data_IF_445950837248
#
_entry.id   IF_445950837248
#
_cell.length_a   1.000
_cell.length_b   1.000
_cell.length_c   1.000
_cell.angle_alpha   90.00
_cell.angle_beta   90.00
_cell.angle_gamma   90.00
#
_symmetry.space_group_name_H-M   'P 1'
#
loop_
_entity.id
_entity.type
_entity.pdbx_description
1 polymer ?
#
# COMPACT_ATOMS: atom_id res chain seq x y z
N UNK A 1 17.68 -4.82 3.05
CA UNK A 1 16.65 -4.93 1.74
C UNK A 1 15.78 -4.13 1.71
N UNK A 2 14.98 -4.12 0.53
CA UNK A 2 14.03 -3.37 0.95
C UNK A 2 12.36 -4.00 1.18
N UNK A 3 11.92 -3.08 1.68
CA UNK A 3 10.31 -3.70 1.72
C UNK A 3 9.28 -2.73 0.83
N UNK A 4 8.80 -3.67 -0.65
CA UNK A 4 7.88 -3.25 -1.00
C UNK A 4 6.67 -3.27 -0.13
N UNK A 5 6.04 -2.19 0.20
CA UNK A 5 4.87 -1.79 1.10
C UNK A 5 3.18 -2.39 0.47
N UNK A 6 3.14 -2.00 -0.79
CA UNK A 6 1.44 -2.58 -1.89
C UNK A 6 2.48 -2.89 -2.86
N UNK A 7 1.24 -3.82 -3.38
CA UNK A 7 1.93 -4.55 -4.63
C UNK A 7 0.23 -5.60 -4.92
N UNK A 8 -0.02 -5.98 -6.26
CA UNK A 8 -0.89 -6.66 -6.59
C UNK A 8 -0.54 -8.01 -6.95
N UNK A 9 0.68 -8.70 -6.61
CA UNK A 9 1.86 -9.74 -7.56
C UNK A 9 1.09 -10.90 -7.77
N UNK A 10 0.06 -10.92 -7.16
CA UNK A 10 -1.01 -12.44 -6.75
C UNK A 10 -1.59 -12.35 -7.96
N UNK A 11 -2.23 -11.22 -8.54
CA UNK A 11 -2.90 -11.00 -10.23
C UNK A 11 -2.09 -11.31 -11.37
N UNK A 12 -1.29 -11.67 -11.14
CA UNK A 12 -0.33 -11.79 -12.40
C UNK A 12 -0.91 -13.77 -12.35
N UNK A 13 -0.34 -14.06 -14.14
CA UNK A 13 -0.49 -15.56 -14.16
C UNK A 13 0.22 -16.26 -13.00
N UNK A 14 -0.44 -17.04 -12.26
CA UNK A 14 0.86 -18.11 -11.69
C UNK A 14 1.99 -18.70 -11.91
N UNK A 15 2.14 -19.02 -12.90
CA UNK A 15 3.65 -19.25 -13.61
C UNK A 15 4.60 -17.74 -13.74
N UNK A 16 4.26 -17.30 -13.84
CA UNK A 16 4.48 -15.71 -13.71
C UNK A 16 5.20 -15.72 -12.20
N UNK A 17 4.25 -15.92 -10.99
CA UNK A 17 4.43 -15.57 -9.82
C UNK A 17 5.80 -15.62 -9.18
N UNK A 18 6.89 -17.06 -9.53
CA UNK A 18 7.60 -17.49 -8.82
C UNK A 18 8.88 -16.29 -9.58
N UNK A 19 9.15 -16.09 -10.95
CA UNK A 19 10.42 -15.03 -11.29
C UNK A 19 9.61 -14.08 -10.73
N UNK A 20 8.58 -13.30 -10.31
CA UNK A 20 8.39 -11.67 -10.43
C UNK A 20 9.10 -11.77 -8.83
N UNK A 21 8.80 -12.64 -8.07
CA UNK A 21 9.86 -13.22 -6.70
C UNK A 21 10.59 -13.02 -6.59
N UNK A 22 11.48 -14.03 -7.46
CA UNK A 22 12.92 -14.36 -7.95
C UNK A 22 13.93 -13.20 -8.09
N UNK A 23 13.36 -12.32 -9.29
CA UNK A 23 13.59 -11.05 -9.76
C UNK A 23 13.81 -9.80 -8.51
N UNK A 24 13.02 -10.01 -7.35
CA UNK A 24 12.42 -9.04 -5.97
C UNK A 24 13.59 -8.84 -5.55
N UNK A 25 14.25 -10.55 -4.77
CA UNK A 25 15.17 -10.82 -4.20
C UNK A 25 16.48 -10.81 -4.90
N UNK A 26 16.32 -10.43 -6.05
CA UNK A 26 17.57 -10.42 -6.63
C UNK A 26 18.20 -8.50 -6.92
N UNK A 27 16.99 -7.98 -6.96
CA UNK A 27 16.94 -6.87 -6.58
C UNK A 27 17.22 -5.87 -5.14
N UNK A 28 17.42 -6.65 -4.05
CA UNK A 28 17.32 -6.58 -3.10
C UNK A 28 16.23 -6.14 -2.05
N UNK A 29 14.70 -6.66 -2.47
CA UNK A 29 13.48 -6.85 -2.00
C UNK A 29 12.91 -8.16 -1.31
N UNK A 30 13.41 -8.10 -0.06
CA UNK A 30 13.32 -8.99 1.17
C UNK A 30 12.06 -9.18 1.33
N UNK A 31 11.06 -8.19 1.31
CA UNK A 31 9.41 -8.81 1.68
C UNK A 31 8.89 -7.45 1.03
N UNK A 32 7.26 -8.13 0.22
CA UNK A 32 6.34 -7.69 -0.80
C UNK A 32 5.39 -8.05 0.39
N UNK A 33 4.44 -6.64 0.10
CA UNK A 33 2.88 -6.92 0.58
C UNK A 33 2.07 -6.86 -0.37
N UNK A 34 1.37 -8.31 -0.66
CA UNK A 34 0.34 -7.82 -2.08
C UNK A 34 -1.10 -7.70 -1.21
N UNK A 35 -1.82 -6.59 -2.06
CA UNK A 35 -3.11 -6.04 -1.27
C UNK A 35 -4.24 -6.56 -2.65
N UNK A 36 -5.11 -7.31 -1.59
CA UNK A 36 -6.44 -7.71 -2.18
C UNK A 36 -7.39 -6.55 -2.61
N UNK A 37 -7.88 -6.54 -3.81
CA UNK A 37 -9.10 -5.52 -3.90
C UNK A 37 -10.64 -5.73 -3.73
N UNK A 38 -10.95 -7.14 -3.43
CA UNK A 38 -12.22 -7.96 -2.96
C UNK A 38 -11.46 -8.21 -1.93
N UNK A 39 -13.40 -8.95 -1.52
CA UNK A 39 -12.92 -10.53 -0.80
C UNK A 39 -12.56 -11.26 -1.37
N UNK A 40 -12.95 -11.98 -2.63
CA UNK A 40 -12.27 -13.12 -2.88
C UNK A 40 -10.54 -12.51 -3.85
N UNK A 41 -10.36 -11.70 -4.17
CA UNK A 41 -8.75 -11.08 -4.36
C UNK A 41 -8.01 -11.21 -3.26
N UNK A 42 -8.50 -11.00 -2.27
CA UNK A 42 -8.12 -10.96 -0.89
C UNK A 42 -7.78 -12.16 -0.58
N UNK A 43 -8.34 -13.35 -0.54
CA UNK A 43 -8.03 -14.69 -0.29
C UNK A 43 -6.64 -15.00 -1.25
N UNK A 44 -6.86 -14.74 -2.64
CA UNK A 44 -5.61 -15.10 -3.91
C UNK A 44 -4.27 -14.36 -3.16
N UNK A 45 -4.12 -13.33 -2.21
CA UNK A 45 -3.90 -12.58 -2.02
C UNK A 45 -2.66 -13.23 -0.66
N UNK A 46 -3.23 -13.96 0.27
CA UNK A 46 -3.27 -14.84 1.34
C UNK A 46 -2.75 -15.98 0.61
N UNK A 47 -3.21 -16.70 -0.29
CA UNK A 47 -2.31 -18.05 -1.07
C UNK A 47 -1.17 -17.75 -1.61
N UNK A 48 -1.19 -16.39 -2.28
CA UNK A 48 0.22 -16.25 -2.53
C UNK A 48 1.14 -15.60 -1.11
N UNK A 49 0.60 -15.46 -0.24
CA UNK A 49 1.67 -15.19 0.87
C UNK A 49 2.17 -16.77 1.77
N UNK A 50 0.95 -17.53 1.24
CA UNK A 50 1.12 -19.05 1.95
C UNK A 50 2.37 -19.52 1.06
N UNK A 51 2.64 -19.44 -0.52
CA UNK A 51 3.35 -20.04 -1.51
C UNK A 51 4.61 -19.64 -1.41
N UNK A 52 5.26 -18.24 -0.51
CA UNK A 52 6.19 -17.61 -0.91
C UNK A 52 6.61 -16.60 0.63
N UNK A 53 7.52 -17.08 0.97
CA UNK A 53 7.88 -16.99 2.74
C UNK A 53 7.90 -15.62 2.72
N UNK A 54 8.49 -14.80 1.82
CA UNK A 54 8.87 -12.76 1.36
C UNK A 54 8.14 -12.52 0.87
N UNK A 55 6.64 -13.06 0.79
CA UNK A 55 5.40 -12.51 0.66
C UNK A 55 4.32 -12.41 1.76
N UNK A 56 3.60 -11.29 1.95
CA UNK A 56 2.66 -10.94 2.82
C UNK A 56 1.24 -10.32 2.13
N UNK A 57 0.42 -10.46 2.86
CA UNK A 57 -0.65 -10.23 2.63
C UNK A 57 -1.53 -8.89 2.92
N UNK A 58 -2.32 -8.16 2.28
CA UNK A 58 -3.25 -6.99 2.37
C UNK A 58 -4.70 -7.53 2.09
N UNK A 59 -5.67 -7.60 3.12
CA UNK A 59 -6.78 -7.79 3.05
C UNK A 59 -7.75 -6.86 2.89
N UNK A 60 -8.96 -6.69 1.89
CA UNK A 60 -9.78 -5.53 1.82
C UNK A 60 -10.34 -5.01 0.35
N UNK A 61 -11.20 -4.28 0.27
CA UNK A 61 -11.89 -4.25 -0.62
C UNK A 61 -11.88 -2.92 -1.48
N UNK A 62 -11.08 -2.84 -2.39
CA UNK A 62 -11.09 -1.32 -3.00
C UNK A 62 -12.41 -0.10 -3.32
N UNK A 63 -12.12 0.80 -3.04
CA UNK A 63 -13.35 1.62 -3.47
C UNK A 63 -13.79 1.72 -5.21
N UNK A 64 -13.19 1.17 -6.33
CA UNK A 64 -13.45 1.40 -7.28
C UNK A 64 -13.86 -0.24 -7.96
N UNK A 65 -13.88 -1.16 -6.65
CA UNK A 65 -14.17 -2.81 -6.84
C UNK A 65 -15.54 -2.87 -6.42
N UNK A 66 -16.31 -1.71 -5.23
CA UNK A 66 -17.21 -1.71 -5.32
C UNK A 66 -18.37 -1.56 -6.19
N UNK A 67 -19.60 -2.83 -6.30
CA UNK A 67 -20.96 -3.23 -6.84
C UNK A 67 -21.71 -2.43 -6.65
N UNK A 68 -21.64 -2.65 -4.86
CA UNK A 68 -22.88 -2.32 -3.95
C UNK A 68 -22.39 -1.94 -2.53
N UNK A 69 -23.20 -1.79 -1.83
CA UNK A 69 -22.80 -1.65 -0.69
C UNK A 69 -22.04 -3.05 -0.20
N UNK A 70 -21.02 -2.94 1.00
CA UNK A 70 -20.60 -4.54 1.24
C UNK A 70 -21.95 -4.71 2.24
N UNK A 71 -22.45 -6.19 2.21
CA UNK A 71 -23.20 -6.46 2.90
C UNK A 71 -22.61 -7.44 4.55
N UNK A 72 -23.36 -7.35 5.29
CA UNK A 72 -23.01 -8.53 6.73
C UNK A 72 -21.94 -9.57 6.28
N UNK A 73 -22.50 -10.26 5.17
CA UNK A 73 -21.85 -11.59 4.93
C UNK A 73 -20.28 -11.23 4.51
N UNK A 74 -20.26 -10.16 3.36
CA UNK A 74 -19.03 -9.58 2.88
C UNK A 74 -18.04 -9.54 3.70
N UNK A 75 -18.97 -8.14 5.32
CA UNK A 75 -17.50 -8.11 6.02
C UNK A 75 -17.24 -8.80 6.88
N UNK A 76 -17.92 -10.25 7.44
CA UNK A 76 -17.91 -11.34 8.00
C UNK A 76 -16.63 -11.88 7.47
N UNK A 77 -16.47 -12.39 6.33
CA UNK A 77 -15.74 -12.92 5.19
C UNK A 77 -13.98 -12.16 5.22
N UNK A 78 -14.87 -10.49 5.39
CA UNK A 78 -13.22 -9.99 4.72
C UNK A 78 -12.54 -9.96 6.54
N UNK A 79 -13.19 -10.49 7.68
CA UNK A 79 -12.78 -10.22 9.01
C UNK A 79 -12.52 -11.67 9.20
N UNK A 80 -12.78 -12.34 8.45
CA UNK A 80 -11.88 -13.69 8.75
C UNK A 80 -11.18 -14.04 8.25
N UNK A 81 -10.78 -13.39 6.76
CA UNK A 81 -9.36 -13.47 6.09
C UNK A 81 -8.24 -12.25 6.78
N UNK A 82 -8.88 -11.46 7.77
CA UNK A 82 -7.82 -10.73 8.37
C UNK A 82 -7.41 -11.53 9.62
N UNK A 83 -8.19 -12.51 10.41
CA UNK A 83 -7.54 -13.20 10.84
C UNK A 83 -6.23 -13.94 10.46
N UNK A 84 -5.84 -14.19 9.36
CA UNK A 84 -5.25 -15.13 8.66
C UNK A 84 -3.58 -14.56 9.19
N UNK A 85 -2.92 -15.67 9.62
CA UNK A 85 -1.30 -14.98 10.08
C UNK A 85 -0.31 -14.31 9.18
N UNK A 86 -0.93 -14.74 8.04
CA UNK A 86 -0.18 -14.03 6.68
C UNK A 86 -0.54 -12.60 6.33
N UNK A 87 -1.68 -12.34 6.95
CA UNK A 87 -1.95 -10.90 7.09
C UNK A 87 -1.48 -10.24 7.78
N UNK A 88 -0.68 -8.53 6.93
CA UNK A 88 -0.12 -7.55 8.02
C UNK A 88 -0.69 -6.57 7.76
N UNK A 89 -1.67 -6.02 6.81
CA UNK A 89 -2.05 -5.04 6.69
C UNK A 89 -3.69 -4.94 6.38
N UNK A 90 -4.44 -3.89 6.78
CA UNK A 90 -5.79 -4.24 5.94
C UNK A 90 -5.65 -3.02 4.64
N UNK A 91 -5.80 -3.73 3.29
CA UNK A 91 -5.33 -3.16 2.06
C UNK A 91 -6.09 -3.91 1.12
N UNK A 92 -6.59 -3.48 0.01
CA UNK A 92 -6.46 -1.60 -0.28
C UNK A 92 -8.16 -0.97 -0.20
N UNK A 93 -7.83 -0.30 0.66
CA UNK A 93 -9.29 0.25 1.36
C UNK A 93 -9.22 1.77 0.85
N UNK A 94 -10.19 2.45 0.96
CA UNK A 94 -10.66 3.80 0.73
C UNK A 94 -11.06 4.36 0.14
N UNK A 95 -10.37 5.83 -0.74
CA UNK A 95 -12.12 6.82 -1.52
C UNK A 95 -11.44 7.21 -2.94
N UNK A 96 -12.19 6.85 -3.79
CA UNK A 96 -11.51 7.14 -5.22
C UNK A 96 -12.98 7.85 -5.78
N UNK A 97 -12.73 9.08 -5.97
CA UNK A 97 -13.91 10.16 -6.91
C UNK A 97 -13.18 10.30 -8.56
N UNK A 98 -12.88 9.21 -9.23
CA UNK A 98 -12.97 9.20 -10.47
C UNK A 98 -14.49 9.03 -11.14
N UNK A 99 -14.35 9.87 -12.20
CA UNK A 99 -15.36 9.53 -13.06
C UNK A 99 -16.39 8.49 -13.06
N UNK A 100 -15.73 7.02 -13.28
CA UNK A 100 -16.33 6.21 -13.46
C UNK A 100 -16.35 5.20 -11.89
N UNK A 101 -16.02 5.91 -11.07
CA UNK A 101 -16.06 5.04 -9.27
C UNK A 101 -17.59 4.86 -8.92
N UNK A 102 -17.43 3.65 -8.24
CA UNK A 102 -18.73 3.76 -7.55
C UNK A 102 -19.16 4.91 -6.81
N UNK A 103 -20.88 4.91 -6.24
CA UNK A 103 -21.10 5.89 -5.16
C UNK A 103 -20.24 6.15 -4.28
N UNK A 104 -20.31 7.29 -3.94
CA UNK A 104 -19.16 7.74 -2.91
C UNK A 104 -20.12 7.20 -1.29
N UNK A 105 -21.28 7.47 -1.38
CA UNK A 105 -21.88 7.02 0.16
C UNK A 105 -20.98 5.70 -0.02
N UNK A 106 -21.20 4.07 -1.03
CA UNK A 106 -20.42 3.03 -0.68
C UNK A 106 -19.41 2.76 0.15
N UNK A 107 -18.87 3.64 -0.86
CA UNK A 107 -17.07 3.82 -0.83
C UNK A 107 -16.92 4.24 0.78
N UNK A 108 -17.94 5.50 1.37
CA UNK A 108 -17.59 5.91 2.41
C UNK A 108 -17.99 4.91 3.71
N UNK A 109 -18.80 3.88 3.19
CA UNK A 109 -19.44 3.65 4.26
C UNK A 109 -18.65 1.84 4.45
N UNK A 110 -17.73 1.66 3.24
CA UNK A 110 -16.70 0.38 3.05
C UNK A 110 -15.67 0.81 3.99
N UNK A 111 -15.32 1.87 3.46
CA UNK A 111 -13.78 2.50 4.57
C UNK A 111 -14.34 2.30 5.98
N UNK A 112 -15.11 2.89 6.11
CA UNK A 112 -15.87 3.05 7.37
C UNK A 112 -15.60 2.03 8.28
N UNK A 113 -16.33 0.64 7.76
CA UNK A 113 -16.61 -0.53 7.90
C UNK A 113 -15.07 -1.47 8.19
N UNK A 114 -14.43 -1.12 7.33
CA UNK A 114 -12.91 -1.83 6.92
C UNK A 114 -11.94 -1.44 7.65
N UNK A 115 -12.03 -0.44 7.98
CA UNK A 115 -11.56 0.39 9.24
C UNK A 115 -11.69 -0.48 10.70
N UNK A 116 -12.78 -0.73 10.94
CA UNK A 116 -13.55 -1.05 12.12
C UNK A 116 -12.85 -3.03 12.13
N UNK A 117 -12.87 -3.33 11.43
CA UNK A 117 -12.47 -4.73 10.82
C UNK A 117 -11.15 -4.43 11.54
N UNK A 118 -9.89 -3.68 10.50
CA UNK A 118 -8.73 -3.64 10.55
C UNK A 118 -8.43 -3.40 12.28
N UNK A 119 -9.16 -2.62 13.16
CA UNK A 119 -9.11 -2.21 14.82
C UNK A 119 -9.42 -3.91 15.71
N UNK A 120 -10.38 -4.49 14.87
CA UNK A 120 -10.49 -5.67 15.63
C UNK A 120 -9.18 -6.88 15.23
N UNK A 121 -9.03 -6.49 14.62
CA UNK A 121 -7.57 -7.56 14.03
C UNK A 121 -6.55 -6.62 14.53
N UNK A 122 -6.44 -5.49 14.99
CA UNK A 122 -5.03 -4.88 15.20
C UNK A 122 -4.34 -4.57 14.24
N UNK A 123 -4.76 -4.45 12.88
CA UNK A 123 -4.09 -4.55 11.68
C UNK A 123 -3.95 -2.50 11.41
N UNK A 124 -2.75 -2.19 10.32
CA UNK A 124 -2.73 -0.79 10.41
C UNK A 124 -3.48 -1.16 8.89
N UNK A 125 -3.80 0.19 8.51
CA UNK A 125 -4.25 0.64 7.64
C UNK A 125 -3.42 1.27 6.04
N UNK A 126 -3.54 0.44 4.86
CA UNK A 126 -3.26 1.19 3.79
C UNK A 126 -4.01 1.59 2.94
N UNK A 127 -4.21 2.56 2.30
CA UNK A 127 -5.62 3.18 1.94
C UNK A 127 -4.93 4.17 1.03
N UNK A 128 -6.09 4.24 -0.14
CA UNK A 128 -6.17 4.56 -1.64
C UNK A 128 -7.04 5.96 -1.22
N UNK A 129 -6.69 7.60 -1.98
CA UNK A 129 -7.45 8.20 -1.88
C UNK A 129 -7.21 8.74 -3.18
N UNK A 130 -7.95 9.06 -4.19
CA UNK A 130 -7.60 9.36 -5.46
C UNK A 130 -9.24 10.34 -6.07
N UNK A 131 -8.42 12.09 -6.50
CA UNK A 131 -9.08 12.72 -6.65
C UNK A 131 -10.04 12.29 -8.57
N UNK A 132 -10.89 13.24 -8.57
CA UNK A 132 -11.26 13.57 -9.94
C UNK A 132 -10.37 14.02 -10.65
N UNK A 133 -9.99 13.27 -12.17
CA UNK A 133 -8.91 13.47 -13.29
C UNK A 133 -7.30 13.75 -12.47
N UNK A 134 -7.19 13.45 -11.21
CA UNK A 134 -6.06 13.19 -10.35
C UNK A 134 -5.90 15.11 -10.46
N UNK A 135 -6.51 15.59 -10.22
CA UNK A 135 -6.35 16.94 -9.60
C UNK A 135 -5.81 17.00 -8.42
N UNK A 136 -4.63 17.33 -8.23
CA UNK A 136 -3.69 17.87 -6.96
C UNK A 136 -4.42 18.97 -6.26
N UNK A 137 -5.40 19.85 -6.98
CA UNK A 137 -5.49 20.98 -5.79
C UNK A 137 -6.91 20.81 -5.70
N UNK A 138 -7.99 19.43 -6.15
CA UNK A 138 -9.35 18.89 -5.36
C UNK A 138 -9.32 18.53 -3.89
N UNK A 139 -10.35 18.84 -3.44
CA UNK A 139 -10.28 18.67 -2.44
C UNK A 139 -11.40 16.86 -1.81
N UNK A 140 -12.51 17.23 -2.82
CA UNK A 140 -13.73 15.82 -2.68
C UNK A 140 -13.21 14.49 -1.39
N UNK A 141 -12.48 13.89 -2.41
CA UNK A 141 -11.77 12.53 -2.11
C UNK A 141 -11.18 12.88 -0.47
N UNK A 142 -10.03 13.78 -0.42
CA UNK A 142 -9.20 13.76 0.54
C UNK A 142 -9.86 14.06 1.55
N UNK A 143 -11.31 15.37 1.41
CA UNK A 143 -11.91 15.35 2.52
C UNK A 143 -13.11 14.20 2.93
N UNK A 144 -13.73 13.56 2.03
CA UNK A 144 -13.77 12.45 2.30
C UNK A 144 -12.99 11.69 3.06
N UNK A 145 -11.76 11.41 2.76
CA UNK A 145 -11.04 10.19 3.44
C UNK A 145 -10.72 10.99 4.80
N UNK A 146 -10.31 11.67 5.04
CA UNK A 146 -9.56 13.14 6.34
C UNK A 146 -10.94 12.72 7.24
N UNK A 147 -12.05 12.89 6.84
CA UNK A 147 -13.33 13.32 7.74
C UNK A 147 -13.24 11.71 8.55
N UNK A 148 -13.56 10.83 7.60
CA UNK A 148 -13.84 9.10 8.00
C UNK A 148 -12.68 8.36 8.48
N UNK A 149 -11.26 9.02 8.10
CA UNK A 149 -10.04 8.84 9.06
C UNK A 149 -10.45 9.45 10.80
N UNK A 150 -10.31 10.60 10.51
CA UNK A 150 -10.74 11.59 12.10
C UNK A 150 -11.68 10.52 12.78
N UNK A 151 -13.10 10.42 12.11
CA UNK A 151 -14.29 9.80 12.97
C UNK A 151 -14.12 8.30 13.78
N UNK A 152 -13.14 7.91 12.76
CA UNK A 152 -12.99 7.01 13.21
C UNK A 152 -11.73 6.30 14.02
N UNK A 153 -11.06 7.11 14.38
CA UNK A 153 -9.70 7.58 15.02
C UNK A 153 -8.66 6.74 14.63
N UNK A 154 -8.84 6.53 13.33
CA UNK A 154 -8.00 5.63 12.55
C UNK A 154 -6.35 5.53 12.33
N UNK A 155 -5.91 6.82 13.10
CA UNK A 155 -4.59 7.27 13.11
C UNK A 155 -4.03 6.07 14.36
N UNK A 156 -4.70 5.86 15.67
CA UNK A 156 -4.28 4.82 16.27
C UNK A 156 -3.85 3.46 15.92
N UNK A 157 -4.37 2.92 14.86
CA UNK A 157 -3.96 2.16 14.38
C UNK A 157 -2.80 1.76 13.45
N UNK A 158 -2.26 3.36 12.94
CA UNK A 158 -1.20 3.69 12.01
C UNK A 158 -1.50 2.99 10.91
N UNK A 159 -0.57 3.03 9.47
CA UNK A 159 -0.66 2.89 8.42
C UNK A 159 -0.31 3.77 7.48
N UNK A 160 -0.45 4.11 6.36
CA UNK A 160 -0.36 4.62 4.81
C UNK A 160 -1.14 5.07 4.19
N UNK A 161 -0.98 6.44 3.57
CA UNK A 161 -1.49 6.63 2.38
C UNK A 161 -0.73 6.16 1.36
N UNK A 162 -1.53 4.88 0.25
CA UNK A 162 -0.62 4.31 -0.55
C UNK A 162 -0.24 5.29 -1.87
N UNK A 163 0.34 5.32 -2.58
CA UNK A 163 0.45 5.73 -3.62
C UNK A 163 0.22 7.62 -4.01
N UNK A 164 0.78 7.63 -2.83
CA UNK A 164 0.52 9.30 -2.65
C UNK A 164 0.47 10.00 -3.99
N UNK A 165 -0.47 10.73 -4.01
CA UNK A 165 -1.20 11.76 -4.66
C UNK A 165 -1.62 13.14 -4.44
N UNK A 166 -0.83 13.96 -4.23
CA UNK A 166 -1.16 15.54 -3.55
C UNK A 166 -0.15 16.42 -3.44
N UNK A 167 -0.38 17.12 -2.65
CA UNK A 167 0.12 18.62 -2.54
C UNK A 167 1.16 18.22 -0.90
N UNK A 168 2.05 19.11 -0.49
CA UNK A 168 2.52 18.83 0.98
C UNK A 168 1.56 19.05 1.65
N UNK A 169 0.67 20.44 1.72
CA UNK A 169 -0.70 20.22 2.49
C UNK A 169 -1.22 18.82 3.02
N UNK A 170 -2.05 18.49 1.96
CA UNK A 170 -2.69 17.25 1.97
C UNK A 170 -1.78 16.29 2.91
N UNK A 171 -0.57 15.70 2.29
CA UNK A 171 0.60 14.84 2.85
C UNK A 171 0.60 15.33 4.73
N UNK A 172 0.58 16.90 5.01
CA UNK A 172 0.52 17.44 6.01
C UNK A 172 -0.49 16.73 6.85
N UNK A 173 -1.95 17.04 6.69
CA UNK A 173 -3.47 16.51 7.32
C UNK A 173 -3.38 14.95 7.89
N UNK A 174 -2.29 13.81 6.99
CA UNK A 174 -2.00 12.81 6.91
C UNK A 174 -1.17 12.67 8.01
N UNK A 175 0.01 12.83 7.86
CA UNK A 175 1.14 13.16 9.21
C UNK A 175 0.42 13.84 10.51
N UNK A 176 -0.08 14.25 10.38
CA UNK A 176 -0.64 15.13 11.65
C UNK A 176 -2.02 14.06 12.57
N UNK A 177 -2.37 13.38 11.60
CA UNK A 177 -3.54 12.11 12.00
C UNK A 177 -2.59 10.81 12.15
N UNK A 178 -1.38 11.01 12.07
CA UNK A 178 0.09 9.78 12.48
C UNK A 178 -0.18 8.66 11.29
N UNK A 179 -0.50 8.93 10.22
CA UNK A 179 0.04 8.33 8.82
C UNK A 179 1.56 8.37 7.90
N UNK A 180 1.69 8.03 7.36
CA UNK A 180 3.00 7.62 7.11
C UNK A 180 2.42 7.84 5.32
N UNK A 181 3.52 8.55 4.83
CA UNK A 181 3.37 8.97 3.22
C UNK A 181 4.14 7.64 1.99
N UNK A 182 3.66 7.03 1.24
CA UNK A 182 4.20 6.22 0.66
C UNK A 182 4.24 6.72 -0.92
N UNK A 183 5.62 6.40 -1.06
CA UNK A 183 6.06 6.81 -2.75
C UNK A 183 6.31 5.86 -3.73
N UNK A 184 5.85 5.89 -4.74
CA UNK A 184 5.14 4.69 -5.76
C UNK A 184 6.58 5.71 -7.10
N UNK A 185 6.54 4.73 -8.50
CA UNK A 185 7.00 5.27 -9.45
C UNK A 185 6.36 6.77 -9.87
N UNK A 186 5.65 7.10 -9.76
CA UNK A 186 5.31 8.28 -10.02
C UNK A 186 5.97 9.80 -9.37
N UNK A 187 6.62 9.00 -8.60
CA UNK A 187 7.59 10.08 -7.53
C UNK A 187 8.91 10.39 -9.10
N UNK A 188 8.87 9.54 -9.69
CA UNK A 188 10.30 9.72 -10.66
C UNK A 188 9.68 10.56 -12.21
N UNK A 189 8.17 11.17 -11.55
CA UNK A 189 7.21 11.49 -13.18
C UNK A 189 6.72 12.01 -13.14
N UNK A 190 6.27 12.59 -11.76
CA UNK A 190 5.82 13.85 -11.60
C UNK A 190 6.11 14.91 -10.35
N UNK A 191 6.79 16.36 -11.00
CA UNK A 191 7.28 17.17 -10.06
C UNK A 191 6.93 17.79 -9.03
N UNK A 192 5.24 17.62 -9.28
CA UNK A 192 4.45 17.62 -8.22
C UNK A 192 4.50 17.35 -6.55
N UNK A 193 5.22 16.18 -6.61
CA UNK A 193 5.19 15.34 -5.51
C UNK A 193 7.17 15.87 -4.88
N UNK A 194 7.51 16.35 -5.27
CA UNK A 194 8.89 16.73 -5.03
C UNK A 194 8.92 17.43 -4.14
N UNK A 195 8.04 18.56 -4.04
CA UNK A 195 8.15 18.83 -2.52
C UNK A 195 7.51 18.31 -1.27
N UNK A 196 6.42 17.78 -1.90
CA UNK A 196 6.15 16.52 -0.08
C UNK A 196 6.96 15.50 -0.04
N UNK A 197 7.83 14.79 -1.23
CA UNK A 197 8.98 14.14 -0.99
C UNK A 197 9.93 14.49 -0.31
N UNK A 198 10.07 15.78 -0.60
CA UNK A 198 11.07 16.84 0.60
C UNK A 198 10.76 16.98 2.08
N UNK A 199 9.88 17.34 2.13
CA UNK A 199 9.19 17.62 2.77
C UNK A 199 8.73 16.64 3.96
N UNK A 200 8.40 15.42 3.90
CA UNK A 200 7.95 14.60 4.65
C UNK A 200 9.08 14.35 5.64
N UNK A 201 8.58 14.27 6.52
CA UNK A 201 9.70 13.86 7.84
C UNK A 201 10.67 12.18 7.93
N UNK A 202 11.49 12.06 7.69
CA UNK A 202 12.37 10.89 7.39
C UNK A 202 11.83 9.34 7.85
N UNK A 203 11.07 9.16 9.19
CA UNK A 203 10.54 8.75 9.75
C UNK A 203 9.44 8.05 9.38
N UNK A 204 8.99 8.93 8.08
CA UNK A 204 7.51 8.87 8.15
C UNK A 204 7.29 8.69 6.71
N UNK A 205 8.30 7.93 5.67
CA UNK A 205 8.48 7.80 4.05
C UNK A 205 8.29 6.33 4.37
N UNK A 206 7.86 5.75 3.28
CA UNK A 206 7.51 4.34 3.10
C UNK A 206 7.60 4.49 1.52
N UNK A 207 8.07 3.34 0.90
CA UNK A 207 8.41 3.31 -0.73
C UNK A 207 7.45 1.98 -0.93
N UNK A 208 6.97 2.01 -2.49
CA UNK A 208 6.57 0.60 -3.07
C UNK A 208 6.30 0.68 -4.12
N UNK A 209 6.09 0.12 -4.84
CA UNK A 209 5.58 -0.37 -6.39
C UNK A 209 3.99 0.26 -7.10
N UNK A 210 3.21 -0.22 -6.26
CA UNK A 210 1.87 -0.54 -7.19
C UNK A 210 1.75 -1.96 -8.21
N UNK A 211 2.59 -3.01 -7.98
CA UNK A 211 2.96 -3.29 -9.61
C UNK A 211 1.57 -4.39 -9.33
N UNK A 212 1.28 -4.03 -10.75
CA UNK A 212 0.57 -5.00 -11.02
C UNK A 212 0.12 -5.83 -12.64
N UNK A 213 -0.81 -6.66 -13.02
CA UNK A 213 -0.28 -6.69 -14.71
C UNK A 213 -0.91 -5.46 -15.23
N UNK A 214 -0.05 -5.03 -16.40
CA UNK A 214 -0.30 -3.40 -16.76
C UNK A 214 -0.96 -4.65 -18.49
N UNK A 215 -1.19 -5.04 -18.94
CA UNK A 215 -1.82 -5.67 -19.88
C UNK A 215 -2.16 -4.45 -20.74
N UNK A 216 -2.37 -3.40 -20.50
CA UNK A 216 -2.32 -2.33 -21.36
C UNK A 216 -0.98 -1.53 -22.01
N UNK A 217 0.14 -2.53 -21.78
CA UNK A 217 1.46 -1.85 -22.73
C UNK A 217 1.81 -2.86 -23.11
N UNK A 218 1.95 -2.96 -24.20
CA UNK A 218 2.39 -4.63 -25.20
C UNK A 218 3.20 -4.54 -24.64
N UNK A 219 4.43 -4.52 -24.51
CA UNK A 219 5.64 -4.71 -24.31
C UNK A 219 5.63 -5.10 -22.54
N UNK A 220 6.07 -6.44 -22.12
CA UNK A 220 5.85 -7.35 -21.13
C UNK A 220 7.04 -7.14 -19.80
N UNK A 221 8.10 -6.33 -20.71
CA UNK A 221 9.37 -5.78 -19.71
C UNK A 221 9.18 -4.47 -19.22
N UNK A 222 8.23 -3.92 -19.93
CA UNK A 222 8.40 -2.68 -19.12
C UNK A 222 6.83 -2.66 -18.13
N UNK A 223 6.18 -3.76 -17.58
CA UNK A 223 5.60 -3.44 -16.52
C UNK A 223 6.59 -3.35 -15.07
N UNK A 224 6.01 -2.87 -14.46
CA UNK A 224 6.45 -2.27 -12.86
C UNK A 224 6.11 -3.41 -12.40
N UNK A 225 7.49 -4.00 -11.49
CA UNK A 225 7.75 -5.16 -10.77
C UNK A 225 7.93 -4.88 -9.51
N UNK A 226 7.84 -5.62 -8.40
CA UNK A 226 8.14 -5.17 -6.92
C UNK A 226 10.29 -4.52 -7.46
N UNK A 227 10.84 -5.54 -8.05
CA UNK A 227 12.70 -4.91 -8.28
C UNK A 227 12.73 -3.35 -8.95
N UNK A 228 11.63 -2.98 -9.14
CA UNK A 228 11.47 -1.79 -9.42
C UNK A 228 11.22 -0.24 -8.47
N UNK A 229 11.49 -1.08 -7.33
CA UNK A 229 11.40 -0.02 -5.88
C UNK A 229 11.85 1.24 -6.06
N UNK A 230 14.12 0.72 -6.32
CA UNK A 230 14.74 0.93 -6.51
C UNK A 230 14.97 2.26 -7.36
N UNK A 231 14.27 2.26 -8.48
CA UNK A 231 14.04 3.82 -9.02
C UNK A 231 13.37 4.48 -8.38
N UNK A 232 12.50 4.25 -7.13
CA UNK A 232 11.98 5.17 -6.56
C UNK A 232 12.93 5.39 -5.09
N UNK A 233 13.77 4.66 -4.70
CA UNK A 233 14.52 5.19 -3.85
C UNK A 233 15.88 6.01 -4.19
N UNK A 234 16.37 5.64 -5.40
CA UNK A 234 17.46 6.52 -6.40
C UNK A 234 16.59 8.18 -6.86
N UNK A 235 15.49 7.99 -6.82
CA UNK A 235 14.84 9.78 -7.43
C UNK A 235 14.67 10.02 -5.89
N UNK A 236 14.11 9.27 -4.60
CA UNK A 236 14.19 10.35 -3.46
C UNK A 236 15.43 10.06 -3.06
N UNK A 237 16.40 9.53 -3.20
CA UNK A 237 17.60 9.95 -2.34
C UNK A 237 18.46 10.86 -3.30
N UNK A 238 18.20 11.58 -4.25
CA UNK A 238 18.48 12.73 -5.13
C UNK A 238 17.58 13.90 -4.72
N UNK A 239 16.64 13.79 -4.29
CA UNK A 239 15.75 14.60 -3.73
C UNK A 239 16.09 15.50 -2.21
N UNK A 240 16.85 14.51 -1.21
CA UNK A 240 16.96 14.57 -0.39
C UNK A 240 18.53 15.28 -0.27
N UNK A 241 19.27 14.80 -1.32
CA UNK A 241 21.22 14.36 -1.21
C UNK A 241 21.34 13.50 0.11
N UNK A 242 20.64 11.93 -0.24
CA UNK A 242 21.17 11.37 0.45
C UNK A 242 21.37 9.92 -0.48
N UNK A 243 21.76 8.90 -0.12
CA UNK A 243 22.28 8.09 -0.85
C UNK A 243 21.14 7.09 -0.88
N UNK A 244 21.17 5.85 -1.72
CA UNK A 244 20.01 4.57 -1.98
C UNK A 244 20.22 3.96 -0.72
N UNK A 245 21.29 3.27 -0.18
CA UNK A 245 21.41 2.60 1.03
C UNK A 245 20.86 3.35 2.12
N UNK A 246 20.88 4.40 2.82
CA UNK A 246 20.58 5.53 3.42
C UNK A 246 18.85 5.23 3.24
N UNK A 247 18.19 5.43 2.35
CA UNK A 247 16.73 5.84 2.14
C UNK A 247 16.43 4.08 2.28
N UNK A 248 17.05 3.33 1.94
CA UNK A 248 16.95 1.83 1.56
C UNK A 248 16.23 1.66 3.61
N UNK A 249 17.70 1.91 4.20
CA UNK A 249 17.53 1.55 5.51
C UNK A 249 16.42 1.96 6.07
N UNK A 250 16.37 3.68 6.08
CA UNK A 250 15.16 4.05 6.72
C UNK A 250 13.88 3.49 6.47
N UNK A 251 13.86 3.47 4.91
CA UNK A 251 12.19 2.78 4.99
C UNK A 251 11.42 1.67 5.46
N UNK A 252 12.88 0.64 5.31
CA UNK A 252 13.16 -0.69 5.40
C UNK A 252 12.41 -0.15 7.27
N UNK A 253 13.16 0.35 8.04
CA UNK A 253 13.06 0.45 9.63
C UNK A 253 11.34 0.86 9.80
N UNK A 254 10.96 2.15 8.87
CA UNK A 254 9.45 2.81 9.02
C UNK A 254 8.83 1.99 8.50
N UNK A 255 8.68 1.03 7.20
CA UNK A 255 7.74 0.01 7.02
C UNK A 255 7.55 -1.29 7.78
N UNK A 256 8.71 -1.63 8.92
CA UNK A 256 8.68 -2.27 10.16
C UNK A 256 7.51 -1.63 11.46
N UNK A 257 8.34 -0.49 11.52
CA UNK A 257 7.48 0.58 13.07
C UNK A 257 5.77 0.80 12.37
N UNK A 258 5.37 0.70 11.00
CA UNK A 258 4.41 0.87 10.35
C UNK A 258 3.53 -0.13 10.79
N UNK A 259 4.55 -1.70 10.47
CA UNK A 259 3.79 -2.66 10.75
C UNK A 259 3.52 -3.05 12.26
N UNK A 260 3.63 -2.63 13.07
CA UNK A 260 3.72 -2.94 14.83
C UNK A 260 3.67 -3.91 15.08
N UNK A 261 2.30 -4.56 15.91
CA UNK A 261 2.68 -6.17 16.07
C UNK A 261 2.36 -7.16 14.71
N UNK A 262 3.03 -6.90 13.76
CA UNK A 262 2.98 -7.64 12.82
C UNK A 262 4.35 -7.48 12.19
N UNK A 263 5.02 -7.17 12.34
CA UNK A 263 6.39 -6.11 12.32
C UNK A 263 7.45 -7.81 12.02
N UNK A 264 6.81 -8.56 13.68
CA UNK A 264 8.12 -9.66 13.93
C UNK A 264 8.06 -10.71 13.07
N UNK A 265 6.63 -10.65 12.05
CA UNK A 265 6.63 -11.82 10.99
C UNK A 265 7.87 -11.51 9.64
N UNK A 266 7.67 -10.15 9.66
CA UNK A 266 8.32 -9.85 8.54
C UNK A 266 9.79 -9.76 9.00
N UNK A 267 10.08 -8.89 9.44
CA UNK A 267 11.68 -8.93 10.11
C UNK A 267 12.84 -10.96 10.10
N UNK A 268 11.23 -11.47 10.46
CA UNK A 268 11.85 -13.00 10.71
C UNK A 268 12.70 -13.57 9.42
N UNK A 269 11.69 -12.98 8.25
CA UNK A 269 12.25 -13.36 6.88
C UNK A 269 13.15 -12.43 6.69
N UNK A 270 13.25 -11.11 6.64
CA UNK A 270 14.37 -10.18 6.24
C UNK A 270 15.79 -11.10 6.74
N UNK A 271 15.93 -11.34 7.92
CA UNK A 271 17.02 -11.85 8.60
C UNK A 271 17.15 -13.01 7.91
N UNK A 272 16.21 -14.05 7.70
CA UNK A 272 16.74 -14.93 7.10
C UNK A 272 17.57 -15.20 5.72
N UNK A 273 16.59 -14.18 4.84
CA UNK A 273 17.28 -13.51 3.14
C UNK A 273 18.75 -12.79 3.35
N UNK A 274 19.04 -12.13 4.42
CA UNK A 274 19.98 -11.87 4.05
C UNK A 274 21.47 -12.68 4.64
N UNK A 275 21.47 -14.03 5.18
CA UNK A 275 22.03 -14.80 5.31
C UNK A 275 22.13 -16.31 4.28
N UNK A 276 21.51 -15.74 3.14
CA UNK A 276 21.26 -16.67 1.92
C UNK A 276 22.09 -16.16 1.32
#
# INVERSE_FOLDING_TARGET
MFIDTHAHIHQHAPEESGDIVDRAVAANVGAIITAGTTVEDSQNAIDMAVRFENVFAGVGVHPTDLERSLTADDLSKLSDLAASPQVVVMSEIGIDHQEKSPTKSWQAESFHAQIAIARKHELPIVFHVREHQDDYDARSARDAAISILKESNAGELGGTAHYFQGRWAFAKELLDLGFNISFAKTLAQKIDLEETAINTPEDRILLETDAYPQTFKKNRTKWTEPKDISVVAEKLAALRGTTVETIQATTTKNALDMLGKRASIVETVLKSTSRS
#
